data_IF_043720056603
#
_entry.id   IF_043720056603
#
_cell.length_a   1.000
_cell.length_b   1.000
_cell.length_c   1.000
_cell.angle_alpha   90.00
_cell.angle_beta   90.00
_cell.angle_gamma   90.00
#
_symmetry.space_group_name_H-M   'P 1'
#
loop_
_entity.id
_entity.type
_entity.pdbx_description
1 polymer ?
#
# COMPACT_ATOMS: atom_id res chain seq x y z
N UNK A 1 -10.92 -18.37 -5.70
CA UNK A 1 -10.56 -17.14 -4.29
C UNK A 1 -9.85 -16.78 -4.02
N UNK A 2 -9.10 -15.99 -4.17
CA UNK A 2 -7.99 -15.80 -3.18
C UNK A 2 -8.03 -16.22 -1.54
N UNK A 3 -7.71 -17.38 -0.85
CA UNK A 3 -7.23 -17.49 0.32
C UNK A 3 -6.45 -16.78 1.25
N UNK A 4 -6.94 -15.50 1.79
CA UNK A 4 -6.36 -15.37 2.60
C UNK A 4 -5.65 -15.77 4.29
N UNK A 5 -4.64 -16.70 4.03
CA UNK A 5 -4.83 -17.51 5.25
C UNK A 5 -4.54 -16.79 6.64
N UNK A 6 -5.80 -17.10 7.49
CA UNK A 6 -6.13 -16.32 8.60
C UNK A 6 -5.17 -16.06 9.41
N UNK A 7 -4.43 -16.77 10.13
CA UNK A 7 -3.27 -16.84 10.60
C UNK A 7 -2.12 -15.90 10.58
N UNK A 8 -2.11 -15.41 9.28
CA UNK A 8 -0.95 -14.96 8.65
C UNK A 8 -1.75 -13.09 8.49
N UNK A 9 -2.86 -13.28 7.94
CA UNK A 9 -3.79 -11.82 7.91
C UNK A 9 -3.75 -11.35 9.35
N UNK A 10 -3.98 -12.18 10.39
CA UNK A 10 -4.07 -11.51 11.71
C UNK A 10 -3.01 -11.25 12.01
N UNK A 11 -1.61 -11.78 12.15
CA UNK A 11 -0.67 -11.98 12.51
C UNK A 11 -0.24 -10.09 12.01
N UNK A 12 -0.20 -10.08 10.50
CA UNK A 12 0.74 -8.84 9.70
C UNK A 12 -0.73 -7.59 10.24
N UNK A 13 -1.76 -7.72 10.25
CA UNK A 13 -2.65 -6.44 10.56
C UNK A 13 -2.84 -6.50 11.96
N UNK A 14 -2.40 -7.04 12.80
CA UNK A 14 -1.61 -6.58 14.07
C UNK A 14 -0.86 -5.66 14.64
N UNK A 15 0.29 -6.66 13.50
CA UNK A 15 1.55 -5.93 13.66
C UNK A 15 1.63 -4.49 12.60
N UNK A 16 0.62 -4.35 11.65
CA UNK A 16 0.69 -2.69 11.24
C UNK A 16 -0.10 -1.98 12.30
N UNK A 17 -1.16 -2.73 13.02
CA UNK A 17 -1.71 -1.63 13.61
C UNK A 17 -1.07 -0.99 15.15
N UNK A 18 -0.50 -1.97 15.69
CA UNK A 18 0.58 -1.31 16.56
C UNK A 18 2.23 -0.48 16.16
N UNK A 19 2.58 -0.76 14.71
CA UNK A 19 3.11 0.35 14.20
C UNK A 19 3.01 1.64 14.29
N UNK A 20 1.59 1.84 13.22
CA UNK A 20 0.86 2.88 13.55
C UNK A 20 0.32 3.57 14.49
N UNK A 21 -0.04 2.71 15.41
CA UNK A 21 -0.70 3.31 17.07
C UNK A 21 0.79 3.24 17.55
N UNK A 22 1.67 3.07 17.62
CA UNK A 22 2.91 3.38 18.73
C UNK A 22 3.20 4.88 18.19
N UNK A 23 2.96 5.47 16.84
CA UNK A 23 3.12 6.29 15.87
C UNK A 23 2.24 7.73 16.58
N UNK A 24 1.27 7.14 17.27
CA UNK A 24 0.19 7.95 17.55
C UNK A 24 -1.22 8.44 16.41
N UNK A 25 -0.82 7.76 14.87
CA UNK A 25 -1.92 7.31 14.17
C UNK A 25 -3.11 6.83 14.70
N UNK A 26 -4.35 7.18 14.54
CA UNK A 26 -5.31 7.18 14.89
C UNK A 26 -6.74 5.86 13.30
N UNK A 27 -6.72 5.03 13.61
CA UNK A 27 -7.54 3.85 13.27
C UNK A 27 -8.83 4.43 13.08
N UNK A 28 -9.41 5.31 11.47
CA UNK A 28 -10.38 5.53 10.99
C UNK A 28 -11.45 4.18 10.23
N UNK A 29 -12.58 4.34 10.12
CA UNK A 29 -13.55 3.96 9.43
C UNK A 29 -13.96 4.64 8.10
N UNK A 30 -13.68 3.96 7.14
CA UNK A 30 -13.35 4.60 5.99
C UNK A 30 -15.40 4.64 5.65
N UNK A 31 -15.26 6.10 5.26
CA UNK A 31 -16.85 5.68 4.66
C UNK A 31 -17.13 6.59 3.12
N UNK A 32 -17.00 5.19 2.29
CA UNK A 32 -16.60 5.21 1.54
C UNK A 32 -18.59 5.62 0.51
N UNK A 33 -18.53 7.15 0.75
CA UNK A 33 -19.52 7.41 0.03
C UNK A 33 -19.24 8.70 -0.96
N UNK A 34 -17.95 8.86 -1.19
CA UNK A 34 -17.29 10.07 -1.87
C UNK A 34 -17.23 9.75 -3.61
N UNK A 35 -17.73 10.59 -4.31
CA UNK A 35 -18.00 10.84 -5.74
C UNK A 35 -16.60 10.54 -6.48
N UNK A 36 -16.01 10.61 -5.75
CA UNK A 36 -14.56 10.61 -6.34
C UNK A 36 -13.69 10.16 -6.06
N UNK A 37 -12.27 9.61 -6.97
CA UNK A 37 -11.46 8.72 -6.49
C UNK A 37 -10.12 9.43 -6.23
N UNK A 38 -9.40 8.98 -5.64
CA UNK A 38 -7.99 8.96 -4.93
C UNK A 38 -6.60 8.66 -5.47
N UNK A 39 -5.79 8.87 -5.54
CA UNK A 39 -4.30 8.69 -6.40
C UNK A 39 -4.25 7.62 -6.06
N UNK A 40 -4.17 6.31 -5.58
CA UNK A 40 -4.27 4.82 -5.95
C UNK A 40 -5.24 4.28 -6.69
N UNK A 41 -6.41 4.93 -6.59
CA UNK A 41 -7.31 4.47 -7.64
C UNK A 41 -7.16 4.34 -9.26
N UNK A 42 -8.11 3.55 -9.41
CA UNK A 42 -8.33 3.26 -11.18
C UNK A 42 -9.53 3.39 -11.33
N UNK A 43 -9.88 4.42 -12.49
CA UNK A 43 -11.15 5.04 -12.89
C UNK A 43 -11.75 3.80 -13.85
N UNK A 44 -11.01 2.96 -14.39
CA UNK A 44 -11.45 1.86 -15.72
C UNK A 44 -11.64 0.74 -14.69
N UNK A 45 -11.66 0.52 -13.69
CA UNK A 45 -11.69 -0.69 -12.25
C UNK A 45 -12.58 -0.07 -11.38
N UNK A 46 -13.57 0.66 -11.76
CA UNK A 46 -14.87 1.24 -10.76
C UNK A 46 -15.49 0.18 -10.55
N UNK A 47 -15.96 0.01 -9.25
CA UNK A 47 -17.38 -0.65 -9.31
C UNK A 47 -18.30 -0.13 -7.88
N UNK A 48 -19.54 -0.59 -8.56
CA UNK A 48 -20.96 0.52 -7.64
C UNK A 48 -21.64 -0.43 -6.69
N UNK A 49 -22.32 0.14 -6.09
CA UNK A 49 -23.85 -0.01 -5.11
C UNK A 49 -24.55 0.92 -5.69
N UNK A 50 -25.80 0.36 -5.91
CA UNK A 50 -27.27 1.28 -5.56
C UNK A 50 -27.85 1.29 -4.61
N UNK A 51 -28.33 1.88 -4.15
CA UNK A 51 -29.43 1.89 -3.23
C UNK A 51 -30.86 1.72 -3.21
N UNK A 52 -31.22 2.02 -4.82
CA UNK A 52 -32.14 2.20 -5.37
C UNK A 52 -32.16 3.52 -5.46
N UNK A 53 -31.69 4.75 -5.57
CA UNK A 53 -31.74 5.89 -5.09
C UNK A 53 -30.78 6.40 -6.48
N UNK A 54 -29.62 6.23 -5.48
CA UNK A 54 -28.16 6.64 -6.14
C UNK A 54 -27.14 5.76 -5.96
N UNK A 55 -26.30 5.83 -7.01
CA UNK A 55 -24.77 4.81 -7.11
C UNK A 55 -24.02 5.52 -6.35
N UNK A 56 -23.24 4.37 -5.42
CA UNK A 56 -22.22 4.95 -4.41
C UNK A 56 -20.92 3.57 -5.09
N UNK A 57 -19.56 4.36 -5.06
CA UNK A 57 -18.39 4.21 -4.95
C UNK A 57 -18.05 2.72 -4.04
N UNK A 58 -17.70 1.93 -4.52
CA UNK A 58 -17.58 0.47 -3.94
C UNK A 58 -15.71 1.08 -3.50
N UNK A 59 -14.79 1.43 -2.51
CA UNK A 59 -14.19 1.49 -2.66
C UNK A 59 -12.86 0.71 -2.87
N UNK A 60 -11.70 1.70 -3.72
CA UNK A 60 -10.76 0.78 -3.91
C UNK A 60 -9.95 1.03 -2.89
N UNK A 61 -9.43 2.09 -2.62
CA UNK A 61 -8.67 2.61 -1.06
C UNK A 61 -9.81 2.94 -0.39
N UNK A 62 -9.28 3.41 0.95
CA UNK A 62 -9.48 4.39 2.34
C UNK A 62 -9.24 5.90 1.86
N UNK A 63 -8.47 5.83 0.54
CA UNK A 63 -7.47 7.32 0.71
C UNK A 63 -8.44 8.39 1.25
N UNK A 64 -9.44 8.71 -0.09
CA UNK A 64 -10.33 9.92 0.12
C UNK A 64 -10.59 10.31 1.78
N UNK A 65 -11.30 9.19 2.08
CA UNK A 65 -11.86 9.43 3.51
C UNK A 65 -10.61 9.85 4.32
N UNK A 66 -9.11 9.35 4.68
CA UNK A 66 -8.31 9.16 5.17
C UNK A 66 -8.18 10.53 4.90
N UNK A 67 -7.92 11.13 3.53
CA UNK A 67 -7.06 12.47 3.80
C UNK A 67 -8.40 13.73 4.12
N UNK A 68 -9.38 13.40 3.99
CA UNK A 68 -10.23 14.40 4.68
C UNK A 68 -10.72 14.47 6.54
N UNK A 69 -9.92 13.42 6.75
CA UNK A 69 -10.05 13.07 8.09
C UNK A 69 -8.92 14.05 8.51
N UNK A 70 -8.12 13.48 8.20
CA UNK A 70 -6.30 14.31 8.49
C UNK A 70 -6.40 15.50 7.46
N UNK A 71 -7.08 16.17 6.96
CA UNK A 71 -7.51 17.66 6.64
C UNK A 71 -8.07 18.32 7.84
N UNK A 72 -8.77 17.46 8.81
CA UNK A 72 -10.02 18.34 9.62
C UNK A 72 -9.37 18.19 10.81
N UNK A 73 -8.45 17.45 10.89
CA UNK A 73 -7.27 17.07 12.26
C UNK A 73 -5.81 17.30 11.75
N UNK A 74 -5.11 18.43 11.88
CA UNK A 74 -3.96 18.83 11.17
C UNK A 74 -3.29 18.77 12.44
N UNK A 75 -3.61 18.23 13.59
CA UNK A 75 -2.46 17.97 14.77
C UNK A 75 -2.50 16.49 14.93
N UNK A 76 -3.01 15.59 14.07
CA UNK A 76 -2.80 14.26 14.21
C UNK A 76 -1.68 13.95 13.08
N UNK A 77 -0.37 12.95 13.65
CA UNK A 77 0.59 12.57 12.66
C UNK A 77 -0.01 11.71 11.68
N UNK A 78 -1.19 11.44 11.58
CA UNK A 78 -1.80 10.31 10.49
C UNK A 78 -2.86 9.84 11.07
N UNK A 79 -3.54 9.28 9.74
CA UNK A 79 -4.87 8.28 10.28
C UNK A 79 -4.67 7.21 9.23
N UNK A 80 -5.50 6.17 9.82
CA UNK A 80 -4.91 4.63 8.67
C UNK A 80 -6.62 3.67 8.61
N UNK A 81 -6.50 3.28 8.26
CA UNK A 81 -7.70 1.59 8.37
C UNK A 81 -7.32 0.74 7.20
N UNK A 82 -8.21 -0.15 7.66
CA UNK A 82 -7.94 -1.88 6.79
C UNK A 82 -9.22 -1.94 6.18
N UNK A 83 -9.64 -1.94 5.47
CA UNK A 83 -11.15 -1.87 4.17
C UNK A 83 -10.84 -3.35 2.81
N UNK A 84 -11.83 -3.53 2.24
CA UNK A 84 -11.53 -3.90 1.59
C UNK A 84 -11.79 -3.40 0.48
N UNK A 85 -10.69 -3.66 -0.81
CA UNK A 85 -10.39 -3.20 -2.20
C UNK A 85 -11.57 -4.02 -2.73
N UNK A 86 -12.37 -3.02 -3.99
CA UNK A 86 -13.24 -3.32 -5.02
C UNK A 86 -13.27 -3.20 -6.10
N UNK A 87 -12.71 -3.86 -7.01
CA UNK A 87 -11.68 -3.41 -8.47
C UNK A 87 -12.82 -4.44 -9.74
N UNK A 88 -13.12 -4.08 -11.00
CA UNK A 88 -13.37 -4.90 -12.13
C UNK A 88 -12.47 -4.63 -13.18
N UNK A 89 -11.19 -5.48 -12.73
CA UNK A 89 -10.15 -5.46 -14.34
C UNK A 89 -10.89 -6.62 -14.92
N UNK A 90 -11.14 -6.19 -15.87
CA UNK A 90 -11.50 -6.74 -17.28
C UNK A 90 -10.52 -8.17 -17.84
N UNK A 91 -9.01 -8.09 -17.62
CA UNK A 91 -8.13 -9.51 -17.88
C UNK A 91 -7.20 -9.42 -16.61
N UNK A 92 -7.51 -9.40 -15.49
CA UNK A 92 -6.90 -9.58 -14.15
C UNK A 92 -5.15 -11.28 -14.47
N UNK A 93 -4.33 -10.07 -14.14
CA UNK A 93 -2.93 -11.22 -14.12
C UNK A 93 -3.36 -12.44 -13.13
N UNK A 94 -3.65 -13.68 -13.59
CA UNK A 94 -3.23 -14.57 -12.13
C UNK A 94 -2.18 -14.35 -11.39
N UNK A 95 -2.51 -14.50 -10.14
CA UNK A 95 -1.44 -14.28 -8.94
C UNK A 95 -0.82 -13.01 -8.25
N UNK A 96 -1.60 -11.95 -9.50
CA UNK A 96 -1.13 -10.68 -8.90
C UNK A 96 -2.75 -9.47 -8.97
N UNK A 97 -3.34 -10.24 -9.96
CA UNK A 97 -4.46 -9.20 -9.81
C UNK A 97 -5.63 -9.81 -9.28
N UNK A 98 -6.35 -9.33 -8.27
CA UNK A 98 -7.31 -9.56 -7.70
C UNK A 98 -8.72 -8.35 -7.28
N UNK A 99 -10.14 -8.97 -8.01
CA UNK A 99 -10.79 -7.88 -7.93
C UNK A 99 -11.83 -7.91 -6.70
N UNK A 100 -11.07 -8.28 -5.22
CA UNK A 100 -11.83 -8.05 -4.01
C UNK A 100 -10.47 -8.42 -2.96
N UNK A 101 -9.65 -7.41 -2.61
CA UNK A 101 -8.78 -8.17 -2.00
C UNK A 101 -8.81 -6.98 -0.14
N UNK A 102 -8.00 -7.55 0.65
CA UNK A 102 -8.15 -6.82 1.84
C UNK A 102 -6.75 -5.77 1.70
N UNK A 103 -6.69 -4.59 2.27
CA UNK A 103 -5.76 -3.70 1.73
C UNK A 103 -5.45 -2.48 3.14
N UNK A 104 -4.71 -2.01 3.51
CA UNK A 104 -4.61 -1.73 4.79
C UNK A 104 -3.64 0.15 4.27
N UNK A 105 -4.72 1.17 4.44
CA UNK A 105 -3.93 2.02 3.94
C UNK A 105 -4.01 3.28 4.85
N UNK A 106 -3.37 4.44 4.88
CA UNK A 106 -2.98 5.33 5.77
C UNK A 106 -2.45 7.00 5.10
N UNK A 107 -2.47 7.70 5.70
CA UNK A 107 -2.20 9.27 5.28
C UNK A 107 -1.34 9.95 6.41
N UNK A 108 -0.35 10.22 6.57
CA UNK A 108 0.77 10.86 7.08
C UNK A 108 0.83 12.42 6.72
N UNK A 109 1.11 13.12 7.83
CA UNK A 109 1.28 14.70 8.02
C UNK A 109 2.73 14.54 7.26
N UNK A 110 3.09 15.32 6.26
CA UNK A 110 4.73 15.37 6.06
C UNK A 110 4.83 15.28 4.56
N UNK A 111 6.02 15.59 3.65
CA UNK A 111 5.71 14.73 2.54
C UNK A 111 6.59 13.78 2.07
N UNK A 112 7.42 13.35 0.86
CA UNK A 112 7.31 12.24 0.74
C UNK A 112 8.98 11.81 1.28
N UNK A 113 9.45 12.90 1.77
CA UNK A 113 10.67 11.89 2.98
C UNK A 113 10.37 11.45 4.38
N UNK A 114 8.74 12.22 4.78
CA UNK A 114 8.35 11.27 5.65
C UNK A 114 7.82 10.52 5.59
N UNK A 115 7.35 10.29 4.30
CA UNK A 115 6.91 8.79 3.32
C UNK A 115 8.03 7.95 4.16
N UNK A 116 8.89 8.09 2.71
CA UNK A 116 10.39 7.04 2.91
C UNK A 116 10.73 6.65 4.10
N UNK A 117 10.74 7.68 5.27
CA UNK A 117 10.92 7.12 6.81
C UNK A 117 9.99 6.31 6.94
N UNK A 118 8.69 6.14 7.06
CA UNK A 118 7.66 5.70 7.66
C UNK A 118 7.54 4.14 7.05
N UNK A 119 8.32 4.41 5.88
CA UNK A 119 8.28 2.61 5.03
C UNK A 119 9.77 1.99 5.10
N UNK A 120 10.59 2.88 5.59
CA UNK A 120 11.66 2.14 5.77
C UNK A 120 11.90 1.84 7.34
N UNK A 121 11.14 2.49 8.12
CA UNK A 121 10.99 1.71 9.87
C UNK A 121 9.72 0.97 9.82
N UNK A 122 8.94 0.95 8.91
CA UNK A 122 7.94 -0.28 8.66
C UNK A 122 8.66 -1.38 8.47
N UNK A 123 9.37 -1.47 7.21
CA UNK A 123 10.44 -2.71 6.71
C UNK A 123 11.02 -3.34 7.88
N UNK A 124 11.93 -2.57 8.63
CA UNK A 124 12.53 -2.54 9.93
C UNK A 124 11.39 -3.34 11.14
N UNK A 125 10.55 -2.56 11.54
CA UNK A 125 9.55 -3.33 12.04
C UNK A 125 8.91 -4.49 12.07
N UNK A 126 8.67 -5.20 10.19
CA UNK A 126 8.20 -6.33 10.00
C UNK A 126 9.72 -7.28 9.71
N UNK A 127 11.08 -7.27 10.17
CA UNK A 127 12.16 -7.62 10.45
C UNK A 127 12.88 -8.28 8.77
N UNK A 128 12.46 -7.27 7.98
CA UNK A 128 12.99 -7.74 6.89
C UNK A 128 14.61 -6.89 7.02
N UNK A 129 15.64 -7.73 6.23
CA UNK A 129 16.72 -7.71 5.71
C UNK A 129 17.11 -6.18 5.46
N UNK A 130 17.44 -5.15 5.89
CA UNK A 130 17.72 -3.92 5.89
C UNK A 130 19.06 -3.95 5.27
N UNK A 131 20.31 -4.57 5.08
CA UNK A 131 21.56 -4.53 4.27
C UNK A 131 20.91 -4.78 3.16
N UNK A 132 20.09 -5.58 2.74
CA UNK A 132 19.37 -5.44 0.81
C UNK A 132 18.10 -4.62 0.77
N UNK A 133 18.73 -3.48 1.85
CA UNK A 133 17.36 -2.19 1.18
C UNK A 133 18.08 -1.27 0.27
N UNK A 134 17.74 -0.82 -0.80
CA UNK A 134 18.29 -0.64 -2.12
C UNK A 134 17.04 0.30 -2.32
N UNK A 135 17.28 2.02 -2.66
CA UNK A 135 16.26 2.78 -3.12
C UNK A 135 17.14 3.43 -4.53
N UNK A 136 15.92 3.52 -5.24
CA UNK A 136 16.58 4.45 -6.75
C UNK A 136 15.35 5.13 -7.38
N UNK A 137 15.73 6.00 -8.04
CA UNK A 137 14.35 6.77 -8.71
C UNK A 137 14.20 6.03 -9.62
N UNK A 138 12.83 5.90 -10.38
CA UNK A 138 12.01 5.55 -11.38
C UNK A 138 13.28 5.47 -12.73
N UNK A 139 13.90 6.82 -12.98
CA UNK A 139 14.63 6.50 -14.58
C UNK A 139 15.86 6.06 -14.05
N UNK A 140 16.56 6.17 -12.67
CA UNK A 140 17.75 5.79 -12.63
C UNK A 140 17.37 3.88 -12.75
N UNK A 141 16.59 3.73 -12.45
CA UNK A 141 16.48 1.70 -12.04
C UNK A 141 15.93 1.49 -13.29
N UNK A 142 15.21 2.03 -14.24
CA UNK A 142 14.55 1.73 -15.42
C UNK A 142 15.97 1.82 -16.73
N UNK A 143 16.67 3.01 -16.70
CA UNK A 143 18.29 3.14 -17.51
C UNK A 143 19.04 2.07 -16.84
N UNK A 144 19.32 1.76 -15.82
CA UNK A 144 20.09 0.22 -15.62
C UNK A 144 19.11 -0.93 -16.05
N UNK A 145 18.76 -0.84 -15.95
CA UNK A 145 17.85 -2.36 -16.11
C UNK A 145 17.49 -2.59 -17.58
N UNK A 146 18.11 -1.17 -18.41
CA UNK A 146 17.87 -1.14 -20.04
C UNK A 146 16.06 -1.34 -20.46
N UNK A 147 14.87 -1.09 -19.67
CA UNK A 147 13.62 -1.02 -19.64
C UNK A 147 12.62 0.40 -20.03
N UNK A 148 11.92 0.50 -20.67
CA UNK A 148 10.99 1.49 -20.55
C UNK A 148 10.41 2.10 -19.23
N UNK A 149 9.63 0.84 -18.51
CA UNK A 149 8.54 1.23 -17.55
C UNK A 149 8.80 0.24 -16.67
N UNK A 150 8.60 0.27 -15.74
CA UNK A 150 8.47 -1.05 -14.61
C UNK A 150 7.27 -1.64 -14.61
N UNK A 151 7.34 -2.36 -15.08
CA UNK A 151 5.55 -3.70 -14.98
C UNK A 151 6.19 -4.81 -14.20
N UNK A 152 4.98 -5.30 -14.24
CA UNK A 152 5.03 -6.84 -13.63
C UNK A 152 5.97 -8.03 -13.78
N UNK A 153 6.89 -7.63 -14.67
CA UNK A 153 7.94 -8.88 -15.24
C UNK A 153 9.23 -8.05 -14.78
N UNK A 154 9.34 -6.51 -15.02
CA UNK A 154 10.57 -6.00 -14.39
C UNK A 154 10.43 -5.72 -13.24
N UNK A 155 9.72 -5.60 -12.61
CA UNK A 155 9.44 -6.17 -10.71
C UNK A 155 9.85 -7.48 -10.95
N UNK A 156 9.54 -9.16 -11.34
CA UNK A 156 10.07 -9.84 -11.09
C UNK A 156 11.68 -9.43 -11.06
N UNK A 157 12.31 -9.38 -12.50
CA UNK A 157 13.61 -8.91 -12.32
C UNK A 157 14.53 -8.09 -11.40
N UNK A 158 13.99 -6.83 -11.16
CA UNK A 158 14.52 -6.40 -9.87
C UNK A 158 14.15 -6.94 -8.49
N UNK A 159 13.36 -7.70 -8.22
CA UNK A 159 13.81 -8.87 -6.72
C UNK A 159 14.49 -9.68 -7.28
N UNK A 160 15.19 -10.70 -7.96
CA UNK A 160 16.02 -11.84 -8.38
C UNK A 160 17.39 -11.00 -8.56
N UNK A 161 17.33 -9.68 -9.52
CA UNK A 161 19.13 -9.12 -9.87
C UNK A 161 19.16 -7.85 -9.09
N UNK A 162 18.40 -7.28 -8.53
CA UNK A 162 18.54 -6.11 -7.94
C UNK A 162 18.76 -6.25 -6.29
N UNK A 163 17.53 -5.91 -5.45
CA UNK A 163 17.32 -6.38 -4.33
C UNK A 163 16.23 -7.14 -4.08
N UNK A 164 15.94 -8.22 -3.87
CA UNK A 164 14.65 -8.30 -2.62
C UNK A 164 13.46 -7.29 -1.59
N UNK A 165 14.00 -6.07 -1.41
CA UNK A 165 13.88 -5.07 -0.82
C UNK A 165 14.62 -3.68 -1.56
N UNK A 166 13.38 -3.50 -2.30
CA UNK A 166 13.70 -2.26 -3.10
C UNK A 166 12.82 -1.09 -3.41
N UNK A 167 13.00 0.26 -3.10
CA UNK A 167 12.72 1.16 -3.41
C UNK A 167 12.54 2.22 -4.54
N UNK A 168 11.55 2.30 -4.97
CA UNK A 168 11.54 3.21 -6.16
C UNK A 168 10.62 4.47 -6.16
N UNK A 169 11.32 5.55 -6.52
CA UNK A 169 11.34 6.81 -6.51
C UNK A 169 10.74 7.44 -7.47
N UNK A 170 10.14 8.98 -7.55
CA UNK A 170 9.79 9.63 -8.65
C UNK A 170 9.37 9.44 -10.02
N UNK A 171 8.36 8.62 -9.69
CA UNK A 171 7.60 8.56 -11.15
C UNK A 171 7.39 9.55 -12.27
N UNK A 172 7.37 9.31 -13.42
CA UNK A 172 7.42 9.94 -14.72
C UNK A 172 5.97 10.19 -14.72
N UNK A 173 5.60 11.63 -14.80
CA UNK A 173 4.02 12.29 -14.96
C UNK A 173 3.15 11.70 -15.94
N UNK A 174 3.98 10.83 -17.20
CA UNK A 174 3.68 10.58 -18.36
C UNK A 174 2.63 8.70 -17.97
N UNK A 175 3.15 8.32 -16.60
CA UNK A 175 2.43 7.16 -16.41
C UNK A 175 1.61 7.27 -15.02
N UNK A 176 1.30 8.43 -14.40
CA UNK A 176 1.00 9.13 -13.01
C UNK A 176 -0.52 9.87 -13.71
N UNK A 177 -1.72 8.67 -13.23
CA UNK A 177 -2.44 9.22 -13.95
C UNK A 177 -3.68 9.91 -12.54
N UNK A 178 -2.98 10.64 -11.82
CA UNK A 178 -3.77 10.95 -10.14
C UNK A 178 -3.79 12.53 -10.63
N UNK A 179 -4.97 12.94 -10.15
CA UNK A 179 -5.30 14.25 -10.33
C UNK A 179 -4.76 15.05 -9.30
N UNK A 180 -4.28 14.53 -7.62
CA UNK A 180 -3.80 14.98 -6.61
C UNK A 180 -2.68 14.60 -5.83
N UNK A 181 -1.95 14.01 -7.08
CA UNK A 181 -0.32 13.97 -6.69
C UNK A 181 0.28 15.62 -6.44
N UNK A 182 0.94 15.12 -6.24
CA UNK A 182 2.32 16.54 -5.55
C UNK A 182 3.38 16.04 -7.48
N UNK A 183 3.69 16.48 -7.90
CA UNK A 183 4.52 17.34 -9.39
C UNK A 183 5.34 18.16 -9.25
N UNK A 184 6.49 17.61 -9.48
CA UNK A 184 7.92 18.22 -9.39
C UNK A 184 8.41 18.28 -10.93
N UNK A 185 8.17 18.92 -11.38
CA UNK A 185 8.95 19.18 -13.35
C UNK A 185 7.83 17.89 -13.84
N UNK A 186 8.69 17.21 -14.62
CA UNK A 186 7.98 16.12 -15.36
C UNK A 186 8.12 14.49 -14.23
N UNK A 187 8.28 14.83 -13.04
CA UNK A 187 8.00 13.62 -12.20
C UNK A 187 7.00 13.79 -11.34
N UNK A 188 6.52 13.13 -10.79
CA UNK A 188 4.93 12.43 -9.53
C UNK A 188 6.44 12.06 -8.15
N UNK A 189 6.23 12.90 -7.22
CA UNK A 189 6.30 12.22 -5.64
C UNK A 189 5.76 11.41 -5.17
N UNK A 190 6.55 9.87 -5.60
CA UNK A 190 5.87 8.36 -5.32
C UNK A 190 7.29 7.89 -4.54
N UNK A 191 6.81 6.87 -4.08
CA UNK A 191 7.13 5.85 -3.32
C UNK A 191 7.02 4.60 -3.19
N UNK A 192 7.37 3.39 -4.16
CA UNK A 192 7.04 2.09 -4.22
C UNK A 192 7.59 1.39 -3.71
N UNK A 193 7.02 0.26 -2.87
CA UNK A 193 8.52 -0.93 -2.43
C UNK A 193 8.04 -1.82 -3.29
N UNK A 194 8.93 -2.85 -3.91
CA UNK A 194 9.01 -3.89 -3.93
C UNK A 194 9.36 -4.55 -3.63
N UNK A 195 8.67 -5.41 -2.68
CA UNK A 195 9.56 -7.25 -2.00
C UNK A 195 9.49 -8.48 -2.69
N UNK A 196 10.49 -8.90 -2.80
CA UNK A 196 10.34 -9.80 -3.51
C UNK A 196 10.29 -10.07 -4.96
N UNK A 197 10.27 -8.80 -5.27
CA UNK A 197 9.61 -9.07 -7.13
C UNK A 197 8.38 -8.53 -7.01
N UNK A 198 8.01 -8.06 -5.99
CA UNK A 198 6.47 -7.42 -6.17
C UNK A 198 6.42 -6.09 -5.53
N UNK A 199 5.54 -5.19 -6.56
CA UNK A 199 5.27 -3.99 -5.44
C UNK A 199 4.04 -4.26 -4.83
N UNK A 200 4.61 -3.61 -3.32
CA UNK A 200 3.90 -4.46 -2.14
C UNK A 200 2.91 -3.06 -1.45
N UNK A 201 4.31 -2.12 -1.37
CA UNK A 201 3.42 -1.02 -0.69
C UNK A 201 3.38 0.35 -2.11
N UNK A 202 2.50 0.68 -1.91
CA UNK A 202 2.09 2.22 -3.24
C UNK A 202 2.30 3.11 -2.08
N UNK A 203 2.98 4.40 -2.40
CA UNK A 203 2.83 5.58 -2.06
C UNK A 203 3.25 6.84 -3.06
N UNK A 204 2.67 8.09 -2.39
CA UNK A 204 2.76 9.20 -3.23
C UNK A 204 2.57 10.61 -1.99
N UNK A 205 3.16 11.40 -2.57
CA UNK A 205 2.84 12.88 -2.06
C UNK A 205 2.01 13.60 -2.40
N UNK A 206 0.42 14.46 -1.81
CA UNK A 206 -0.69 14.89 -1.71
C UNK A 206 0.23 16.34 -2.42
N UNK A 207 -1.00 16.56 -3.50
CA UNK A 207 -0.84 18.17 -3.94
C UNK A 207 -1.19 19.17 -2.91
N UNK A 208 -0.67 20.53 -3.09
CA UNK A 208 -1.57 21.29 -1.88
C UNK A 208 -1.99 22.41 -2.73
N UNK A 209 -1.80 22.78 -3.97
CA UNK A 209 -2.22 23.99 -4.86
C UNK A 209 -3.13 23.73 -5.24
N UNK A 210 -4.58 24.05 -4.78
CA UNK A 210 -5.91 23.82 -5.28
C UNK A 210 -6.38 24.09 -6.38
N UNK A 211 -6.02 25.00 -6.92
CA UNK A 211 -6.10 25.35 -8.85
C UNK A 211 -5.53 24.49 -9.32
N UNK A 212 -4.25 24.11 -9.17
CA UNK A 212 -3.82 23.03 -10.00
C UNK A 212 -4.42 21.55 -10.08
N UNK A 213 -4.80 21.10 -8.16
CA UNK A 213 -5.93 20.14 -8.26
C UNK A 213 -7.50 20.17 -8.99
N UNK A 214 -7.78 21.39 -8.75
CA UNK A 214 -8.82 21.49 -9.85
C UNK A 214 -8.72 21.25 -11.26
N UNK A 215 -8.02 22.35 -11.51
CA UNK A 215 -7.47 21.54 -13.30
C UNK A 215 -7.31 20.55 -13.35
N UNK A 216 -6.23 19.77 -12.83
CA UNK A 216 -6.04 18.48 -13.32
C UNK A 216 -7.18 17.33 -12.96
N UNK A 217 -7.84 17.74 -11.97
CA UNK A 217 -9.44 16.84 -12.01
C UNK A 217 -10.04 16.93 -13.47
N UNK A 218 -10.32 17.97 -14.08
CA UNK A 218 -11.01 18.14 -15.51
C UNK A 218 -10.46 17.85 -16.42
N UNK A 219 -9.26 17.62 -16.42
CA UNK A 219 -7.91 17.61 -18.11
C UNK A 219 -7.43 16.28 -17.94
N UNK A 220 -7.52 15.77 -16.85
CA UNK A 220 -6.51 14.53 -16.72
C UNK A 220 -7.09 13.58 -17.64
N UNK A 221 -6.77 12.31 -18.35
CA UNK A 221 -6.42 11.64 -19.47
C UNK A 221 -7.98 12.06 -20.84
N UNK A 222 -7.39 13.61 -20.85
CA UNK A 222 -7.97 14.27 -21.55
C UNK A 222 -9.51 14.47 -21.10
N UNK A 223 -9.82 14.68 -19.91
CA UNK A 223 -11.13 14.55 -19.58
C UNK A 223 -11.92 13.86 -19.29
N UNK A 224 -11.20 12.24 -19.44
CA UNK A 224 -11.95 11.06 -19.26
C UNK A 224 -12.61 10.80 -18.01
N UNK A 225 -11.49 11.15 -17.17
CA UNK A 225 -11.92 10.96 -15.67
C UNK A 225 -13.13 11.80 -14.83
N UNK A 226 -13.21 12.76 -14.85
CA UNK A 226 -14.35 14.02 -14.61
C UNK A 226 -15.48 13.61 -15.56
N UNK A 227 -15.49 12.96 -16.55
CA UNK A 227 -16.81 13.05 -17.55
C UNK A 227 -17.45 11.45 -17.58
N UNK A 228 -16.60 10.42 -16.91
CA UNK A 228 -16.62 9.21 -15.91
C UNK A 228 -17.37 9.46 -14.63
N UNK A 229 -17.10 10.09 -14.12
CA UNK A 229 -17.29 10.19 -12.32
C UNK A 229 -18.64 10.91 -12.60
N UNK A 230 -19.04 11.71 -13.31
CA UNK A 230 -20.18 12.42 -14.04
C UNK A 230 -21.27 11.13 -14.54
N UNK A 231 -20.79 10.87 -15.31
CA UNK A 231 -21.75 9.75 -16.12
C UNK A 231 -22.44 8.68 -14.97
N UNK A 232 -21.41 8.41 -13.92
CA UNK A 232 -21.85 7.36 -13.09
C UNK A 232 -22.31 7.62 -12.06
N UNK A 233 -22.02 9.46 -11.46
CA UNK A 233 -22.40 9.47 -10.12
C UNK A 233 -23.40 10.70 -9.86
N UNK A 234 -23.67 11.51 -11.47
CA UNK A 234 -23.84 12.66 -11.45
C UNK A 234 -23.37 13.88 -11.11
N UNK A 235 -22.72 14.97 -12.29
CA UNK A 235 -22.12 16.22 -12.40
C UNK A 235 -22.61 16.90 -11.03
N UNK A 236 -23.53 17.11 -10.89
CA UNK A 236 -23.84 18.03 -9.41
C UNK A 236 -23.38 18.12 -7.89
N UNK A 237 -23.58 16.24 -8.15
CA UNK A 237 -22.72 15.73 -7.04
C UNK A 237 -21.30 15.94 -6.63
N UNK A 238 -20.73 15.58 -8.01
CA UNK A 238 -19.25 15.25 -7.78
C UNK A 238 -18.58 16.09 -7.51
N UNK A 239 -19.19 18.15 -8.62
CA UNK A 239 -18.91 19.08 -8.52
C UNK A 239 -18.78 19.66 -7.10
N UNK A 240 -20.21 19.20 -6.32
CA UNK A 240 -20.41 19.65 -4.91
C UNK A 240 -19.36 19.26 -4.31
N UNK A 241 -19.51 17.99 -3.95
CA UNK A 241 -18.31 17.06 -2.87
C UNK A 241 -16.94 17.58 -3.45
N UNK A 242 -16.15 17.66 -4.43
CA UNK A 242 -15.33 18.27 -5.04
C UNK A 242 -14.98 20.04 -4.26
N UNK A 243 -15.74 19.99 -4.47
CA UNK A 243 -15.84 21.73 -3.85
C UNK A 243 -15.52 22.11 -2.17
N UNK A 244 -16.46 21.05 -1.76
CA UNK A 244 -16.36 21.16 -0.44
C UNK A 244 -14.67 20.32 -0.22
N UNK A 245 -14.56 19.14 -0.49
CA UNK A 245 -12.87 18.90 -0.73
C UNK A 245 -11.95 19.95 -0.62
N UNK A 246 -12.49 20.52 -1.95
CA UNK A 246 -11.10 21.76 -2.72
C UNK A 246 -11.13 22.92 -1.32
N UNK A 247 -12.13 23.09 -0.70
CA UNK A 247 -12.42 23.98 0.58
C UNK A 247 -11.82 23.91 1.71
N UNK A 248 -11.19 22.49 2.15
CA UNK A 248 -10.28 22.37 2.88
C UNK A 248 -8.59 22.99 3.16
N UNK A 249 -8.45 23.52 4.19
CA UNK A 249 -6.33 23.81 4.36
C UNK A 249 -5.78 22.80 4.06
N UNK A 250 -5.06 23.16 3.10
CA UNK A 250 -4.59 22.00 2.47
C UNK A 250 -2.56 22.23 3.10
N UNK A 251 -1.97 21.21 3.73
CA UNK A 251 -0.97 21.16 3.65
C UNK A 251 0.08 19.79 3.31
N UNK A 252 1.19 19.74 3.80
CA UNK A 252 2.16 18.60 3.08
C UNK A 252 1.77 17.82 3.97
N UNK A 253 1.41 16.57 2.72
CA UNK A 253 1.05 14.87 3.44
C UNK A 253 1.08 14.01 2.48
N UNK A 254 1.19 12.77 2.54
CA UNK A 254 1.34 11.98 2.23
C UNK A 254 0.81 10.48 2.40
N UNK A 255 0.44 9.80 0.85
CA UNK A 255 -0.66 8.66 1.43
C UNK A 255 -0.01 7.47 1.29
N UNK A 256 -0.25 6.33 2.31
CA UNK A 256 0.63 4.95 1.24
C UNK A 256 -0.90 4.13 1.59
N UNK A 257 -0.40 2.80 0.43
CA UNK A 257 -1.22 1.69 0.21
C UNK A 257 -0.46 0.23 0.70
N UNK A 258 -0.51 -0.16 1.43
CA UNK A 258 -0.33 -1.66 1.74
C UNK A 258 -1.54 -2.96 1.26
N UNK A 259 -1.01 -3.98 0.18
CA UNK A 259 -1.89 -4.99 -0.32
C UNK A 259 -1.45 -6.00 0.49
N UNK A 260 -2.53 -6.40 1.23
CA UNK A 260 -2.39 -6.67 2.45
C UNK A 260 -2.14 -8.54 1.90
N UNK A 261 -2.37 -9.07 0.87
CA UNK A 261 -2.29 -10.62 0.12
C UNK A 261 -0.49 -10.25 0.04
N UNK A 262 -0.39 -9.19 -0.58
CA UNK A 262 1.16 -9.03 -1.19
C UNK A 262 2.33 -9.26 -0.09
N UNK A 263 1.66 -7.98 0.95
CA UNK A 263 2.85 -8.26 2.05
C UNK A 263 2.68 -9.59 2.79
N UNK A 264 1.36 -9.73 2.80
CA UNK A 264 1.37 -11.61 3.43
C UNK A 264 2.72 -12.52 2.69
N UNK A 265 2.55 -12.71 1.31
CA UNK A 265 3.81 -13.14 0.58
C UNK A 265 5.12 -12.94 1.12
N UNK A 266 4.82 -11.53 0.85
CA UNK A 266 6.44 -11.04 1.03
C UNK A 266 6.88 -11.71 2.63
N UNK A 267 5.84 -11.26 3.02
CA UNK A 267 6.54 -11.80 4.79
C UNK A 267 6.79 -13.35 4.83
N UNK A 268 6.02 -14.48 4.12
CA UNK A 268 6.51 -15.49 4.10
C UNK A 268 8.11 -15.73 3.64
N UNK A 269 8.03 -15.28 2.75
CA UNK A 269 9.43 -15.17 1.41
C UNK A 269 10.39 -14.75 2.45
N UNK A 270 9.87 -13.78 3.03
CA UNK A 270 11.27 -13.29 4.03
C UNK A 270 11.72 -14.19 5.55
N UNK A 271 10.63 -15.01 5.90
CA UNK A 271 10.28 -16.03 6.81
C UNK A 271 11.64 -17.41 6.26
N UNK A 272 11.02 -17.45 4.98
CA UNK A 272 11.83 -18.51 4.68
C UNK A 272 13.65 -18.22 4.43
N UNK A 273 13.93 -17.36 4.01
CA UNK A 273 14.98 -16.23 3.41
C UNK A 273 15.80 -16.75 4.68
N UNK A 274 15.12 -16.29 5.57
CA UNK A 274 15.90 -16.01 7.11
C UNK A 274 16.28 -17.25 7.79
N UNK A 275 15.35 -18.47 7.17
CA UNK A 275 15.58 -19.80 8.01
C UNK A 275 16.86 -20.37 6.99
N UNK A 276 17.34 -20.18 5.88
CA UNK A 276 17.91 -20.60 5.03
C UNK A 276 19.07 -20.13 5.34
N UNK A 277 19.32 -18.68 5.76
CA UNK A 277 20.45 -18.26 5.77
C UNK A 277 21.32 -18.34 7.15
N UNK A 278 20.31 -19.07 8.25
CA UNK A 278 20.54 -19.31 9.74
C UNK A 278 21.67 -20.60 9.48
N UNK A 279 23.02 -20.98 10.15
CA UNK A 279 23.47 -22.31 9.73
C UNK A 279 22.52 -23.51 10.79
N UNK A 280 22.59 -24.65 10.16
CA UNK A 280 22.02 -25.12 10.33
C UNK A 280 22.49 -25.83 11.73
N UNK A 281 21.81 -25.36 12.68
CA UNK A 281 22.13 -26.07 13.97
C UNK A 281 22.40 -27.41 14.19
N UNK A 282 23.12 -27.86 14.77
CA UNK A 282 23.92 -29.44 14.23
C UNK A 282 22.80 -29.96 15.52
N UNK A 283 21.77 -30.67 14.95
CA UNK A 283 20.74 -31.87 15.85
C UNK A 283 21.61 -32.82 16.85
N UNK A 284 21.79 -32.34 18.04
CA UNK A 284 22.40 -33.09 18.92
C UNK A 284 21.30 -34.27 18.96
N UNK A 285 21.57 -35.17 18.54
CA UNK A 285 20.90 -36.09 19.12
C UNK A 285 20.77 -36.28 20.61
N UNK A 286 19.65 -36.06 21.06
CA UNK A 286 19.24 -36.60 22.61
C UNK A 286 20.06 -37.71 22.76
N UNK A 287 21.16 -37.91 23.70
CA UNK A 287 21.39 -38.88 24.51
C UNK A 287 20.28 -39.77 24.85
N UNK A 288 19.42 -41.01 24.58
CA UNK A 288 18.50 -41.75 25.51
C UNK A 288 19.04 -41.35 26.80
N UNK A 289 18.27 -41.18 27.60
CA UNK A 289 18.65 -41.40 29.15
C UNK A 289 18.99 -42.54 29.30
N UNK A 290 20.00 -42.57 30.40
CA UNK A 290 20.60 -44.06 30.73
C UNK A 290 19.41 -44.47 31.84
N UNK A 291 18.84 -45.86 31.67
CA UNK A 291 18.12 -46.52 32.61
C UNK A 291 17.83 -46.61 33.66
N UNK A 292 17.14 -45.86 34.79
CA UNK A 292 17.08 -45.62 35.90
C UNK A 292 17.46 -47.31 36.81
N UNK A 293 18.14 -46.83 37.91
CA UNK A 293 18.52 -48.18 38.89
C UNK A 293 17.12 -48.50 39.66
N UNK A 294 17.02 -50.23 38.86
CA UNK A 294 16.04 -50.66 39.42
C UNK A 294 16.28 -50.57 40.98
N UNK A 295 15.27 -50.26 41.69
CA UNK A 295 14.89 -50.31 42.96
C UNK A 295 15.16 -52.16 43.66
N UNK A 296 16.18 -51.80 44.76
CA UNK A 296 16.19 -52.98 45.55
C UNK A 296 15.14 -53.00 46.85
N UNK A 297 13.89 -54.03 46.34
CA UNK A 297 13.41 -54.15 47.50
C UNK A 297 14.14 -54.80 48.53
N UNK A 298 14.29 -54.68 49.93
CA UNK A 298 14.66 -55.14 50.91
C UNK A 298 13.46 -55.50 51.99
N UNK A 299 13.62 -57.02 51.78
CA UNK A 299 12.58 -57.17 52.72
C UNK A 299 13.18 -57.34 53.99
N UNK A 300 12.38 -56.73 55.20
CA UNK A 300 12.28 -57.39 56.80
C UNK A 300 10.63 -57.78 56.86
#
# INVERSE_FOLDING_TARGET
MANVHSYWYHKTVSRLREFFIARGFIEVHPQSHISFLAIADDISTISTYNNGQENFLLPQTGHMWLEFELLKNPDLPGVFCCTTSYRQHKNPVPGRHENIFPIFDFETSGGIQSMLQIQRELLEHFDFDMSLYKEFTHSNLTLDLGVKNIDAATESLIGQNVSPVTVVTDRPNSINKSWCAKRDNDRVKTSDVILYGMETIGASERAVNVEAMRERFYTIQDGLFAQTLFKTFGQKRVERELGEFLSLDFFPRSTGSIGLTRMIRALRENETARQNAEPAVPYFEAQDPKPEPKDVIFHI
#
